data_IF_171428861275
#
_entry.id   IF_171428861275
#
_cell.length_a   1.000
_cell.length_b   1.000
_cell.length_c   1.000
_cell.angle_alpha   90.00
_cell.angle_beta   90.00
_cell.angle_gamma   90.00
#
_symmetry.space_group_name_H-M   'P 1'
#
loop_
_entity.id
_entity.type
_entity.pdbx_description
1 polymer ?
#
# COMPACT_ATOMS: atom_id res chain seq x y z
N UNK A 1 3.20 1.56 7.65
CA UNK A 1 5.19 1.06 7.52
C UNK A 1 5.52 3.01 6.97
N UNK A 2 4.92 3.01 6.11
CA UNK A 2 5.23 4.39 4.65
C UNK A 2 5.54 5.87 5.61
N UNK A 3 4.91 5.96 6.83
CA UNK A 3 5.11 7.05 7.89
C UNK A 3 6.42 6.94 8.42
N UNK A 4 6.93 5.50 8.77
CA UNK A 4 8.13 5.60 9.42
C UNK A 4 9.04 5.36 8.65
N UNK A 5 9.15 5.48 7.32
CA UNK A 5 10.14 5.91 6.02
C UNK A 5 10.43 7.12 5.84
N UNK A 6 8.79 8.06 6.08
CA UNK A 6 9.12 9.57 5.67
C UNK A 6 9.58 10.13 6.68
N UNK A 7 10.02 9.50 8.03
CA UNK A 7 10.43 10.48 9.58
C UNK A 7 11.48 11.09 9.21
N UNK A 8 12.63 11.12 8.59
CA UNK A 8 13.41 11.24 8.11
C UNK A 8 13.30 12.84 7.41
N UNK A 9 12.51 12.98 6.82
CA UNK A 9 12.30 13.95 6.39
C UNK A 9 12.79 14.33 4.82
N UNK A 10 12.99 13.44 3.59
CA UNK A 10 13.85 13.07 2.79
C UNK A 10 12.87 12.66 1.60
N UNK A 11 11.65 12.30 2.04
CA UNK A 11 10.41 11.96 1.35
C UNK A 11 8.95 12.78 1.35
N UNK A 12 8.52 12.86 0.49
CA UNK A 12 7.53 13.54 0.08
C UNK A 12 6.10 12.25 -0.18
N UNK A 13 5.26 12.24 1.24
CA UNK A 13 4.44 11.07 1.08
C UNK A 13 3.00 10.52 0.11
N UNK A 14 3.20 10.10 -0.61
CA UNK A 14 1.92 10.06 -1.69
C UNK A 14 1.16 9.13 -1.40
N UNK A 15 -0.21 9.56 -0.72
CA UNK A 15 -0.81 8.09 0.35
C UNK A 15 -1.87 7.77 -1.26
N UNK A 16 -1.64 6.07 -1.37
CA UNK A 16 -2.56 5.75 -2.13
C UNK A 16 -2.90 6.19 -3.40
N UNK A 17 -2.41 6.26 -4.53
CA UNK A 17 -2.50 7.05 -6.10
C UNK A 17 -3.38 6.21 -6.77
N UNK A 18 -3.60 4.41 -6.66
CA UNK A 18 -4.46 3.93 -7.40
C UNK A 18 -5.58 3.38 -6.48
N UNK A 19 -5.90 4.17 -5.49
CA UNK A 19 -7.34 3.75 -4.66
C UNK A 19 -8.43 4.69 -5.47
N UNK A 20 -9.18 4.01 -6.54
CA UNK A 20 -10.24 4.45 -6.97
C UNK A 20 -11.30 5.47 -6.25
N UNK A 21 -11.22 5.89 -4.92
CA UNK A 21 -12.62 5.99 -3.67
C UNK A 21 -12.08 6.94 -3.09
N UNK A 22 -10.51 7.21 -2.61
CA UNK A 22 -10.19 7.91 -2.32
C UNK A 22 -9.00 8.93 -2.89
N UNK A 23 -8.84 10.07 -2.48
CA UNK A 23 -7.27 11.06 -3.16
C UNK A 23 -6.05 10.44 -2.70
N UNK A 24 -5.28 10.01 -3.72
CA UNK A 24 -5.43 10.61 -4.91
C UNK A 24 -5.93 9.87 -6.39
N UNK A 25 -6.87 8.75 -6.44
CA UNK A 25 -7.15 8.23 -7.59
C UNK A 25 -8.40 9.58 -7.99
N UNK A 26 -8.66 10.58 -7.47
CA UNK A 26 -9.56 11.80 -8.13
C UNK A 26 -8.66 13.28 -8.12
N UNK A 27 -7.48 13.14 -8.12
CA UNK A 27 -6.87 14.17 -7.85
C UNK A 27 -5.63 14.16 -8.61
N UNK A 28 -6.25 14.46 -10.46
CA UNK A 28 -5.41 14.59 -11.42
C UNK A 28 -3.99 15.51 -11.57
N UNK A 29 -3.92 16.60 -10.16
CA UNK A 29 -3.00 17.00 -9.55
C UNK A 29 -1.43 16.34 -9.37
N UNK A 30 -1.96 15.00 -8.28
CA UNK A 30 -1.07 14.16 -7.86
C UNK A 30 -0.94 12.82 -8.72
N UNK A 31 -1.84 12.55 -9.51
CA UNK A 31 -1.99 11.25 -10.58
C UNK A 31 -3.26 11.73 -11.76
N UNK A 32 -2.19 12.11 -12.48
CA UNK A 32 -3.40 12.32 -13.71
C UNK A 32 -3.60 11.35 -14.91
N UNK A 33 -4.09 10.25 -13.88
CA UNK A 33 -4.49 8.73 -14.93
C UNK A 33 -5.76 8.56 -14.30
N UNK A 34 -6.99 7.51 -15.03
CA UNK A 34 -7.74 7.31 -14.67
C UNK A 34 -8.03 5.81 -14.07
N UNK A 35 -8.14 5.73 -13.01
CA UNK A 35 -8.16 4.59 -11.98
C UNK A 35 -9.62 4.18 -12.19
N UNK A 36 -9.77 2.74 -12.88
CA UNK A 36 -11.04 2.08 -12.99
C UNK A 36 -11.32 1.24 -11.82
N UNK A 37 -9.90 -0.26 -11.64
CA UNK A 37 -10.61 -0.84 -10.74
C UNK A 37 -9.72 -0.65 -9.34
N UNK A 38 -9.94 -1.48 -8.75
CA UNK A 38 -9.02 -1.42 -6.95
C UNK A 38 -8.31 -2.59 -7.72
N UNK A 39 -6.87 -2.54 -7.16
CA UNK A 39 -5.70 -3.30 -7.72
C UNK A 39 -5.61 -3.13 -9.14
N UNK A 40 -5.31 -1.83 -9.76
CA UNK A 40 -5.42 -1.73 -10.90
C UNK A 40 -3.99 -1.86 -10.86
N UNK A 41 -4.01 -2.97 -12.65
CA UNK A 41 -2.20 -3.50 -13.21
C UNK A 41 -2.44 -3.00 -14.52
N UNK A 42 -0.88 -2.61 -13.99
CA UNK A 42 0.05 -1.56 -15.19
C UNK A 42 1.29 -2.70 -15.32
N UNK A 43 1.39 -2.59 -16.84
CA UNK A 43 2.55 -3.16 -17.43
C UNK A 43 2.99 -2.15 -18.79
N UNK A 44 3.99 -2.97 -19.33
CA UNK A 44 4.76 -2.49 -20.41
C UNK A 44 3.37 -1.79 -21.78
N UNK A 45 2.15 -2.99 -22.18
CA UNK A 45 1.12 -2.57 -23.04
C UNK A 45 0.52 -1.52 -22.96
N UNK A 46 0.52 -1.30 -21.48
CA UNK A 46 -0.64 0.35 -21.20
C UNK A 46 0.42 1.01 -20.59
N UNK A 47 1.71 0.99 -20.80
CA UNK A 47 2.25 2.10 -19.90
C UNK A 47 1.90 3.48 -20.40
N UNK A 48 1.62 3.68 -21.64
CA UNK A 48 1.48 5.16 -22.48
C UNK A 48 0.83 5.57 -21.50
N UNK A 49 -0.62 5.33 -21.22
CA UNK A 49 -1.62 5.77 -20.22
C UNK A 49 -1.14 6.30 -18.70
N UNK A 50 -0.34 5.45 -18.25
CA UNK A 50 0.62 5.57 -17.16
C UNK A 50 1.67 6.16 -17.05
N UNK A 51 2.60 5.98 -17.68
CA UNK A 51 3.95 6.13 -17.44
C UNK A 51 4.27 8.04 -17.45
N UNK A 52 3.16 8.31 -18.39
CA UNK A 52 3.65 10.23 -18.21
C UNK A 52 3.12 10.60 -16.78
N UNK A 53 1.99 9.98 -16.07
CA UNK A 53 1.41 10.16 -14.89
C UNK A 53 1.92 10.29 -13.47
N UNK A 54 2.47 9.16 -13.83
CA UNK A 54 3.59 8.63 -12.36
C UNK A 54 4.98 8.86 -12.35
N UNK A 55 5.55 9.50 -13.97
CA UNK A 55 6.67 10.21 -14.05
C UNK A 55 6.52 11.70 -13.42
N UNK A 56 5.25 11.74 -13.27
CA UNK A 56 4.90 13.41 -12.90
C UNK A 56 5.17 13.15 -10.78
N UNK A 57 4.13 12.33 -10.51
CA UNK A 57 4.33 11.92 -9.22
C UNK A 57 5.28 11.46 -8.74
N UNK A 58 6.24 10.86 -8.67
CA UNK A 58 7.28 10.45 -8.44
C UNK A 58 8.64 11.23 -8.61
N UNK A 59 8.35 12.61 -9.35
CA UNK A 59 9.23 14.08 -9.68
C UNK A 59 8.61 15.07 -9.13
N UNK A 60 7.60 14.62 -8.07
CA UNK A 60 6.93 15.47 -7.68
C UNK A 60 6.80 16.89 -8.23
N UNK A 61 5.71 16.20 -9.52
CA UNK A 61 5.91 17.17 -10.55
C UNK A 61 3.88 17.73 -10.02
N UNK A 62 4.02 18.55 -9.44
CA UNK A 62 2.46 18.93 -9.27
C UNK A 62 1.24 19.49 -10.33
N UNK A 63 0.28 18.95 -11.07
CA UNK A 63 -0.39 19.55 -12.15
C UNK A 63 -1.57 20.39 -11.45
N UNK A 64 -1.35 21.45 -11.17
CA UNK A 64 -2.24 22.21 -11.06
C UNK A 64 -3.62 22.74 -11.32
N UNK A 65 -3.18 23.03 -12.98
CA UNK A 65 -3.73 23.10 -14.24
C UNK A 65 -4.86 21.52 -14.14
N UNK A 66 -4.52 20.91 -13.88
CA UNK A 66 -5.39 19.70 -14.13
C UNK A 66 -6.22 19.63 -12.93
N UNK A 67 -5.64 19.72 -11.51
CA UNK A 67 -6.72 19.82 -10.62
C UNK A 67 -7.90 21.03 -10.67
N UNK A 68 -7.35 22.09 -10.92
CA UNK A 68 -8.49 23.36 -11.01
C UNK A 68 -9.87 22.72 -12.21
N UNK A 69 -9.17 21.99 -13.37
CA UNK A 69 -10.51 21.85 -14.35
C UNK A 69 -10.84 21.01 -13.57
N UNK A 70 -10.68 19.65 -12.87
CA UNK A 70 -11.87 18.53 -12.52
C UNK A 70 -12.26 19.19 -11.19
N UNK A 71 -11.31 19.77 -10.34
CA UNK A 71 -11.88 19.52 -9.02
C UNK A 71 -12.18 21.44 -8.48
N UNK A 72 -13.36 21.97 -7.94
CA UNK A 72 -13.42 23.13 -8.05
C UNK A 72 -13.89 23.39 -6.62
N UNK A 73 -14.38 22.87 -5.75
CA UNK A 73 -14.95 23.46 -4.21
C UNK A 73 -14.03 23.47 -3.41
N UNK A 74 -14.43 24.78 -2.95
CA UNK A 74 -13.54 25.07 -1.14
C UNK A 74 -12.69 23.90 -0.95
N UNK A 75 -13.37 22.62 -0.66
CA UNK A 75 -12.42 21.72 -0.14
C UNK A 75 -11.75 21.24 -1.09
N UNK A 76 -11.68 21.12 -2.20
CA UNK A 76 -10.66 20.89 -3.35
C UNK A 76 -9.79 21.84 -3.17
N UNK A 77 -9.97 23.18 -3.27
CA UNK A 77 -8.76 23.87 -3.78
C UNK A 77 -7.57 23.87 -2.17
N UNK A 78 -8.34 23.68 -1.00
CA UNK A 78 -7.55 23.81 0.49
C UNK A 78 -6.69 22.55 -0.01
N UNK A 79 -7.31 21.68 -0.58
CA UNK A 79 -6.34 20.53 -0.70
C UNK A 79 -5.56 20.60 -1.72
N UNK A 80 -5.61 21.10 -2.99
CA UNK A 80 -5.08 21.19 -3.56
C UNK A 80 -3.56 21.93 -3.19
N UNK A 81 -3.69 22.95 -2.34
CA UNK A 81 -2.60 24.52 -2.12
C UNK A 81 -1.61 23.09 -1.13
N UNK A 82 -2.26 22.09 -0.05
CA UNK A 82 -1.86 21.52 0.57
C UNK A 82 -1.31 20.35 -0.47
N UNK A 83 -1.34 20.00 -1.35
CA UNK A 83 -0.78 18.90 -2.08
C UNK A 83 0.33 19.23 -2.92
N UNK A 84 0.08 20.66 -3.45
CA UNK A 84 0.71 21.39 -4.36
C UNK A 84 2.01 22.15 -3.53
N UNK A 85 1.74 22.57 -2.60
CA UNK A 85 3.01 23.18 -1.65
C UNK A 85 3.92 21.36 -1.24
N UNK A 86 3.04 20.57 -0.62
CA UNK A 86 4.40 19.88 -0.20
C UNK A 86 5.22 18.98 -1.47
N UNK A 87 4.41 18.74 -3.10
CA UNK A 87 4.88 18.65 -3.55
C UNK A 87 6.40 19.65 -4.47
N UNK A 88 5.39 20.84 -4.94
CA UNK A 88 6.71 22.18 -4.65
C UNK A 88 7.81 22.14 -3.48
N UNK A 89 7.52 22.07 -2.74
CA UNK A 89 9.04 22.11 -1.51
C UNK A 89 9.49 20.90 -1.23
N UNK A 90 9.08 19.41 -1.61
CA UNK A 90 10.07 18.54 -2.14
C UNK A 90 10.40 18.59 -2.86
N UNK A 91 10.24 19.01 -4.32
CA UNK A 91 10.85 19.05 -5.40
C UNK A 91 12.04 20.12 -5.11
N UNK A 92 11.70 21.38 -4.96
CA UNK A 92 12.82 22.33 -4.68
C UNK A 92 13.76 21.98 -3.61
N UNK A 93 13.60 20.72 -2.77
CA UNK A 93 14.35 20.48 -1.44
C UNK A 93 15.49 19.08 -2.09
N UNK A 94 14.84 18.65 -3.11
CA UNK A 94 15.52 17.49 -3.28
C UNK A 94 14.76 15.99 -2.70
N UNK A 95 13.91 16.55 -2.46
CA UNK A 95 13.37 15.13 -1.71
C UNK A 95 12.33 14.07 -2.76
N UNK A 96 12.29 13.01 -2.24
CA UNK A 96 12.29 11.77 -3.18
C UNK A 96 10.40 10.88 -2.86
N UNK A 97 9.58 11.14 -4.05
CA UNK A 97 8.11 10.72 -3.64
C UNK A 97 8.42 9.24 -2.99
N UNK A 98 7.22 8.97 -1.87
CA UNK A 98 7.15 7.95 -1.29
C UNK A 98 5.71 7.37 -1.55
N UNK A 99 5.29 6.29 -2.70
CA UNK A 99 3.92 5.77 -2.57
C UNK A 99 3.49 4.71 -1.83
N UNK A 100 2.75 5.41 -0.56
CA UNK A 100 2.39 4.38 -0.09
C UNK A 100 0.87 3.47 -0.06
N UNK A 101 0.93 2.18 -1.07
CA UNK A 101 -0.12 1.77 -1.75
C UNK A 101 -0.63 0.68 -1.93
N UNK A 102 -1.79 0.27 -1.09
CA UNK A 102 -1.64 -1.91 -1.35
C UNK A 102 -2.86 -1.85 -2.41
N UNK A 103 -2.87 -0.79 -3.12
CA UNK A 103 -3.35 -1.03 -4.49
C UNK A 103 -2.59 -1.64 -5.51
N UNK A 104 -1.48 -0.60 -5.18
CA UNK A 104 -0.35 -1.15 -6.55
C UNK A 104 0.23 -2.53 -6.44
N UNK A 105 -0.19 -3.46 -5.50
CA UNK A 105 0.68 -4.64 -5.28
C UNK A 105 0.74 -5.57 -7.16
N UNK A 106 -0.10 -5.14 -7.36
CA UNK A 106 -0.43 -6.23 -8.66
C UNK A 106 0.81 -5.49 -9.69
N UNK A 107 1.09 -4.48 -9.68
CA UNK A 107 1.95 -3.74 -10.58
C UNK A 107 3.61 -3.24 -10.26
N UNK A 108 3.91 -3.78 -8.86
CA UNK A 108 4.41 -3.92 -8.30
C UNK A 108 5.74 -4.09 -9.55
N UNK A 109 6.25 -4.96 -10.52
CA UNK A 109 7.37 -5.05 -10.37
C UNK A 109 7.66 -4.05 -11.74
N UNK A 110 6.37 -3.22 -12.40
CA UNK A 110 6.44 -2.47 -13.42
C UNK A 110 6.68 -1.00 -12.72
N UNK A 111 6.66 -0.77 -11.38
CA UNK A 111 6.94 0.44 -10.96
C UNK A 111 8.37 0.08 -10.75
N UNK A 112 8.92 -1.26 -10.50
CA UNK A 112 10.27 -1.38 -10.02
C UNK A 112 10.65 -1.16 -11.63
N UNK A 113 10.77 -2.09 -12.91
CA UNK A 113 11.72 -1.58 -13.74
C UNK A 113 11.50 -0.44 -14.67
N UNK A 114 10.35 -0.02 -14.52
CA UNK A 114 9.71 1.51 -15.62
C UNK A 114 9.88 2.43 -14.85
N UNK A 115 9.56 2.60 -13.33
CA UNK A 115 9.50 3.82 -13.18
C UNK A 115 11.16 4.11 -12.09
N UNK A 116 11.54 2.72 -12.08
CA UNK A 116 12.81 2.83 -11.20
C UNK A 116 12.73 2.80 -9.80
N UNK A 117 11.94 2.23 -9.32
CA UNK A 117 11.18 2.70 -7.64
C UNK A 117 11.95 1.78 -7.04
N UNK A 118 12.37 1.85 -5.88
CA UNK A 118 12.80 0.78 -4.54
C UNK A 118 11.15 0.39 -3.90
N UNK A 119 10.92 -0.68 -4.27
CA UNK A 119 9.96 -1.44 -4.14
C UNK A 119 10.05 -1.92 -2.82
N UNK A 120 9.15 -1.91 -2.29
CA UNK A 120 8.88 -2.87 -0.42
C UNK A 120 7.11 -3.45 -0.79
N UNK A 121 7.23 -4.43 -0.31
CA UNK A 121 6.50 -5.63 -0.25
C UNK A 121 6.53 -6.01 1.12
N UNK A 122 5.32 -5.59 1.87
CA UNK A 122 5.35 -6.26 3.03
C UNK A 122 4.07 -7.54 2.92
N UNK A 123 4.90 -8.50 3.20
CA UNK A 123 4.11 -9.73 3.50
C UNK A 123 3.48 -10.63 4.60
N UNK A 124 1.98 -10.45 4.87
CA UNK A 124 1.77 -10.98 6.29
C UNK A 124 1.72 -12.48 6.65
N UNK A 125 1.14 -13.02 7.51
CA UNK A 125 1.29 -14.23 7.78
C UNK A 125 -0.35 -14.12 7.54
N UNK A 126 -0.75 -15.05 6.37
CA UNK A 126 -2.34 -15.35 5.70
C UNK A 126 -3.62 -15.59 6.93
N UNK A 127 -3.25 -16.04 7.90
CA UNK A 127 -4.31 -15.81 9.13
C UNK A 127 -3.97 -14.48 9.73
N UNK A 128 -3.16 -13.67 9.87
CA UNK A 128 -2.99 -12.59 10.80
C UNK A 128 -3.98 -11.69 9.37
N UNK A 129 -3.74 -11.64 8.10
CA UNK A 129 -4.16 -11.42 7.22
C UNK A 129 -5.90 -11.29 7.22
N UNK A 130 -6.17 -12.63 7.23
CA UNK A 130 -7.31 -13.31 6.98
C UNK A 130 -7.93 -12.25 8.44
N UNK A 131 -8.10 -12.52 9.56
CA UNK A 131 -8.58 -11.80 10.86
C UNK A 131 -8.53 -10.45 10.62
N UNK A 132 -7.32 -9.48 10.00
CA UNK A 132 -7.12 -8.20 9.97
C UNK A 132 -8.59 -7.98 9.03
N UNK A 133 -8.68 -8.44 8.08
CA UNK A 133 -9.81 -8.03 6.51
C UNK A 133 -11.13 -8.50 7.27
N UNK A 134 -11.41 -9.92 8.43
CA UNK A 134 -12.78 -9.50 8.98
C UNK A 134 -12.89 -8.72 10.06
N UNK A 135 -11.80 -7.81 10.78
CA UNK A 135 -12.54 -7.09 11.80
C UNK A 135 -12.84 -5.87 11.35
N UNK A 136 -12.25 -5.29 9.89
CA UNK A 136 -12.42 -4.18 9.53
C UNK A 136 -13.57 -4.33 8.37
N UNK A 137 -14.34 -5.24 8.17
CA UNK A 137 -15.54 -5.49 7.79
C UNK A 137 -14.87 -5.31 6.29
N UNK A 138 -13.84 -5.72 5.29
CA UNK A 138 -13.41 -5.68 4.28
C UNK A 138 -13.47 -6.50 3.32
N UNK A 139 -13.61 -6.66 2.21
CA UNK A 139 -14.26 -7.45 1.18
C UNK A 139 -13.90 -7.19 0.28
N UNK A 140 -13.47 -8.11 -0.81
CA UNK A 140 -12.78 -7.97 -2.34
C UNK A 140 -13.90 -8.55 -3.37
N UNK A 141 -14.22 -7.62 -4.36
CA UNK A 141 -14.84 -7.63 -5.49
C UNK A 141 -14.32 -8.46 -6.57
N UNK A 142 -14.12 -9.82 -6.80
CA UNK A 142 -13.25 -9.90 -7.82
C UNK A 142 -12.96 -9.65 -9.00
N UNK A 143 -14.57 -9.45 -9.66
CA UNK A 143 -14.20 -8.83 -10.91
C UNK A 143 -13.53 -7.29 -11.10
N UNK A 144 -13.36 -6.89 -10.11
CA UNK A 144 -11.96 -5.48 -9.76
C UNK A 144 -10.70 -6.64 -10.89
N UNK A 145 -10.32 -7.39 -10.34
CA UNK A 145 -9.11 -8.20 -10.87
C UNK A 145 -9.53 -9.08 -11.97
N UNK A 146 -10.58 -9.91 -12.05
CA UNK A 146 -10.41 -10.38 -13.30
C UNK A 146 -11.53 -9.51 -14.57
N UNK A 147 -11.26 -8.61 -14.53
CA UNK A 147 -12.23 -7.48 -15.86
C UNK A 147 -10.75 -6.98 -16.14
N UNK A 148 -9.66 -7.40 -15.49
CA UNK A 148 -8.51 -6.67 -16.46
C UNK A 148 -7.66 -7.71 -17.35
N UNK A 149 -8.11 -7.75 -18.25
CA UNK A 149 -7.27 -8.48 -19.51
C UNK A 149 -6.28 -9.07 -19.17
N UNK A 150 -5.36 -7.86 -19.28
CA UNK A 150 -3.74 -7.92 -19.01
C UNK A 150 -3.32 -8.38 -18.11
N UNK A 151 -4.05 -8.27 -16.79
CA UNK A 151 -3.67 -8.55 -15.61
C UNK A 151 -3.92 -10.69 -15.48
N UNK A 152 -4.90 -11.02 -16.19
CA UNK A 152 -5.29 -12.32 -16.31
C UNK A 152 -4.61 -12.95 -17.36
N UNK A 153 -4.27 -11.86 -18.10
CA UNK A 153 -3.18 -12.69 -19.76
C UNK A 153 -1.54 -13.09 -18.87
N UNK A 154 -1.31 -11.89 -18.04
CA UNK A 154 0.46 -12.17 -17.50
C UNK A 154 0.53 -12.67 -15.99
N UNK A 155 -0.86 -13.02 -15.28
CA UNK A 155 -0.85 -13.77 -13.62
C UNK A 155 -2.63 -14.62 -14.14
N UNK A 156 -2.16 -15.73 -14.86
CA UNK A 156 -3.23 -16.57 -14.97
C UNK A 156 -3.81 -17.25 -13.68
N UNK A 157 -3.05 -16.95 -12.69
CA UNK A 157 -3.30 -18.12 -11.26
C UNK A 157 -4.67 -17.06 -10.93
N UNK A 158 -5.01 -15.59 -11.54
CA UNK A 158 -5.86 -14.75 -10.85
C UNK A 158 -7.53 -15.30 -11.08
N UNK A 159 -7.43 -16.45 -12.50
CA UNK A 159 -8.32 -16.87 -12.83
C UNK A 159 -9.35 -18.19 -11.63
N UNK A 160 -7.77 -18.59 -10.33
CA UNK A 160 -8.74 -19.05 -9.22
C UNK A 160 -9.89 -18.11 -8.32
N UNK A 161 -9.70 -17.21 -8.56
CA UNK A 161 -10.65 -16.32 -8.20
C UNK A 161 -11.93 -16.51 -8.28
N UNK A 162 -11.87 -16.89 -9.58
CA UNK A 162 -13.80 -16.95 -10.37
C UNK A 162 -14.57 -17.68 -9.68
N UNK A 163 -14.40 -19.08 -9.33
CA UNK A 163 -15.10 -19.33 -8.88
C UNK A 163 -15.73 -19.27 -7.24
N UNK A 164 -15.26 -17.89 -6.68
CA UNK A 164 -15.51 -17.49 -5.32
C UNK A 164 -16.17 -16.22 -6.16
N UNK A 165 -16.51 -15.46 -7.09
CA UNK A 165 -17.61 -14.45 -7.74
C UNK A 165 -18.76 -14.76 -7.18
N UNK A 166 -19.50 -13.69 -6.01
CA UNK A 166 -20.57 -14.05 -5.70
C UNK A 166 -20.81 -14.93 -4.10
N UNK A 167 -19.65 -15.49 -4.18
CA UNK A 167 -19.47 -16.24 -2.68
C UNK A 167 -19.30 -15.23 -1.71
N UNK A 168 -20.14 -15.47 -0.32
CA UNK A 168 -20.23 -15.16 0.81
C UNK A 168 -19.38 -15.28 1.78
N UNK A 169 -18.55 -16.50 1.62
CA UNK A 169 -17.42 -16.82 2.24
C UNK A 169 -16.40 -16.08 2.29
N UNK A 170 -16.44 -14.66 2.87
CA UNK A 170 -15.67 -13.33 3.24
C UNK A 170 -13.43 -14.51 3.60
N UNK A 171 -14.15 -15.43 4.21
CA UNK A 171 -12.09 -16.22 5.08
C UNK A 171 -12.05 -16.97 3.56
N UNK A 172 -12.52 -17.25 2.78
CA UNK A 172 -12.03 -18.16 1.39
C UNK A 172 -11.74 -17.07 0.18
N UNK A 173 -12.17 -15.33 0.47
CA UNK A 173 -11.54 -14.69 -0.62
C UNK A 173 -10.86 -13.90 -0.10
N UNK A 174 -10.96 -14.17 0.94
CA UNK A 174 -9.49 -13.15 1.58
C UNK A 174 -8.52 -14.00 1.35
N UNK A 175 -8.40 -15.43 1.66
CA UNK A 175 -7.29 -16.27 1.22
C UNK A 175 -6.75 -16.77 -0.09
N UNK A 176 -7.62 -16.55 -1.26
CA UNK A 176 -7.38 -16.53 -2.15
C UNK A 176 -7.02 -15.18 -2.90
N UNK A 177 -7.12 -13.83 -2.50
CA UNK A 177 -6.61 -12.53 -2.63
C UNK A 177 -5.45 -13.00 -2.04
N UNK A 178 -4.89 -13.16 -0.90
CA UNK A 178 -3.37 -13.03 -0.44
C UNK A 178 -2.80 -14.64 -1.04
N UNK A 179 -3.38 -15.65 -1.79
CA UNK A 179 -2.46 -16.00 -2.82
C UNK A 179 -1.97 -16.10 -4.05
N UNK A 180 -3.20 -15.06 -4.61
CA UNK A 180 -2.85 -14.41 -6.37
C UNK A 180 -1.62 -13.47 -5.64
N UNK A 181 -1.76 -12.34 -4.87
CA UNK A 181 -1.51 -11.02 -4.42
C UNK A 181 0.25 -11.79 -4.21
N UNK A 182 0.48 -13.15 -3.17
CA UNK A 182 1.70 -13.45 -3.09
C UNK A 182 2.70 -14.20 -4.27
N UNK A 183 1.24 -14.97 -5.15
CA UNK A 183 2.06 -15.81 -6.26
C UNK A 183 2.58 -14.18 -7.32
N UNK A 184 2.28 -13.35 -7.33
CA UNK A 184 2.19 -12.20 -8.09
C UNK A 184 4.09 -11.68 -7.66
N UNK A 185 4.21 -11.48 -6.06
CA UNK A 185 5.10 -10.69 -5.88
C UNK A 185 6.08 -11.78 -5.88
N UNK A 186 6.01 -13.25 -5.55
CA UNK A 186 7.10 -14.24 -5.55
C UNK A 186 7.66 -14.26 -7.16
N UNK A 187 6.81 -14.05 -8.34
CA UNK A 187 7.26 -13.98 -9.42
C UNK A 187 8.30 -12.42 -9.95
N UNK A 188 8.00 -11.97 -8.98
CA UNK A 188 8.82 -10.08 -9.04
C UNK A 188 10.16 -10.04 -8.31
N UNK A 189 11.17 -10.73 -9.23
CA UNK A 189 12.23 -10.54 -8.41
C UNK A 189 13.01 -9.04 -8.28
N UNK A 190 12.77 -7.95 -8.58
CA UNK A 190 13.19 -6.52 -8.55
C UNK A 190 12.74 -6.14 -7.19
N UNK A 191 12.17 -6.42 -6.18
CA UNK A 191 11.36 -6.03 -5.18
C UNK A 191 12.24 -6.93 -4.17
N UNK A 192 11.93 -5.56 -3.11
CA UNK A 192 12.31 -5.95 -1.50
C UNK A 192 10.64 -6.52 -1.23
N UNK A 193 10.96 -8.04 -0.50
CA UNK A 193 9.72 -8.57 0.46
C UNK A 193 10.46 -8.33 1.31
N UNK A 194 9.05 -8.04 2.42
CA UNK A 194 9.71 -7.99 3.84
C UNK A 194 8.37 -8.72 4.99
N UNK A 195 8.61 -9.73 5.97
CA UNK A 195 7.90 -9.91 6.53
C UNK A 195 7.45 -8.77 7.52
N UNK A 196 5.84 -8.66 7.01
CA UNK A 196 5.28 -8.00 8.40
C UNK A 196 5.99 -7.85 9.56
N UNK A 197 5.60 -9.84 10.20
CA UNK A 197 5.79 -10.10 11.32
C UNK A 197 7.17 -9.98 11.99
N UNK A 198 8.28 -9.95 11.27
CA UNK A 198 9.74 -10.21 11.92
C UNK A 198 9.94 -8.76 11.77
N UNK A 199 9.52 -7.72 10.98
CA UNK A 199 9.48 -6.50 11.11
C UNK A 199 8.99 -6.19 12.56
N UNK A 200 7.71 -6.50 13.00
CA UNK A 200 6.78 -5.80 14.16
C UNK A 200 7.50 -6.47 15.31
N UNK A 201 8.21 -7.82 15.15
CA UNK A 201 9.25 -8.06 16.37
C UNK A 201 10.52 -7.34 16.57
N UNK A 202 10.79 -6.90 15.65
CA UNK A 202 12.39 -6.06 15.90
C UNK A 202 12.31 -4.84 14.92
N UNK A 203 11.26 -3.99 15.20
CA UNK A 203 11.36 -2.54 14.81
C UNK A 203 12.38 -1.58 14.19
N UNK A 204 13.01 -1.79 15.33
CA UNK A 204 14.46 -0.61 15.33
C UNK A 204 15.34 -1.52 14.32
N UNK A 205 15.59 -2.48 14.15
CA UNK A 205 16.70 -3.50 13.34
C UNK A 205 15.70 -3.35 11.83
N UNK A 206 14.68 -4.13 11.82
CA UNK A 206 13.68 -3.82 10.93
C UNK A 206 13.83 -2.88 9.81
N UNK A 207 13.80 -1.55 10.70
CA UNK A 207 13.50 0.02 10.03
C UNK A 207 14.97 0.17 9.40
N UNK A 208 15.74 0.04 10.17
CA UNK A 208 17.35 0.50 9.66
C UNK A 208 18.14 -0.18 9.05
N UNK A 209 17.22 -1.31 8.23
CA UNK A 209 17.98 -2.25 7.21
C UNK A 209 17.05 -1.41 6.13
N UNK A 210 15.54 -0.91 6.13
CA UNK A 210 14.79 -0.66 5.18
C UNK A 210 15.10 0.86 4.59
N UNK A 211 15.75 1.94 5.79
CA UNK A 211 16.20 2.58 5.26
C UNK A 211 17.54 2.72 4.72
N UNK A 212 18.47 1.73 4.85
CA UNK A 212 19.95 1.32 3.85
C UNK A 212 19.39 1.02 2.85
N UNK A 213 18.22 -0.22 2.39
CA UNK A 213 18.02 -1.01 1.28
C UNK A 213 17.36 0.84 0.21
N UNK A 214 16.78 1.82 1.07
CA UNK A 214 16.21 3.07 0.52
C UNK A 214 17.35 4.20 0.39
N UNK A 215 18.28 4.05 1.12
CA UNK A 215 19.42 5.03 1.17
C UNK A 215 18.40 6.09 1.81
N UNK A 216 17.88 6.06 2.64
CA UNK A 216 17.55 7.39 3.92
C UNK A 216 18.81 7.27 4.57
N UNK A 217 18.73 8.38 4.67
CA UNK A 217 19.68 9.00 6.45
C UNK A 217 18.87 7.93 7.15
N UNK A 218 19.59 7.52 8.22
CA UNK A 218 19.15 7.02 9.16
C UNK A 218 20.06 7.74 10.43
N UNK A 219 18.62 8.59 11.25
CA UNK A 219 19.15 9.61 12.14
C UNK A 219 18.74 9.47 13.64
N UNK A 220 18.89 9.91 14.48
CA UNK A 220 18.98 9.68 16.31
C UNK A 220 17.26 10.48 16.09
N UNK A 221 16.89 11.53 15.73
CA UNK A 221 15.36 11.39 15.57
C UNK A 221 14.56 10.57 14.43
N UNK A 222 14.84 9.73 13.80
CA UNK A 222 14.23 9.07 12.86
C UNK A 222 14.26 7.40 14.01
N UNK A 223 15.05 7.52 14.39
CA UNK A 223 15.71 6.54 15.58
C UNK A 223 14.03 6.72 17.08
N UNK A 224 14.87 7.66 17.40
CA UNK A 224 13.63 8.26 19.14
C UNK A 224 11.94 7.59 17.99
N UNK A 225 11.87 8.23 16.57
CA UNK A 225 10.25 8.56 16.28
C UNK A 225 9.73 7.21 15.98
N UNK A 226 10.71 6.08 15.67
CA UNK A 226 10.26 4.70 14.95
C UNK A 226 9.94 4.15 16.53
N UNK A 227 11.39 4.31 17.30
CA UNK A 227 10.95 3.68 18.59
C UNK A 227 9.73 4.07 19.62
N UNK A 228 9.38 5.25 19.92
CA UNK A 228 8.02 6.29 20.08
C UNK A 228 6.76 4.64 19.50
N UNK A 229 6.67 4.93 18.37
CA UNK A 229 5.89 4.58 17.42
C UNK A 229 5.56 3.22 17.88
N UNK A 230 6.74 2.50 17.48
CA UNK A 230 6.19 0.94 17.75
C UNK A 230 6.76 0.30 18.97
N UNK A 231 7.27 0.79 19.87
CA UNK A 231 7.52 -0.05 21.39
C UNK A 231 6.37 0.91 22.26
N UNK A 232 6.15 2.20 22.52
CA UNK A 232 5.53 2.67 23.24
C UNK A 232 4.01 1.73 23.59
N UNK A 233 3.85 1.38 24.93
CA UNK A 233 2.41 1.10 25.15
C UNK A 233 1.24 2.04 24.78
N UNK A 234 0.93 1.97 23.44
CA UNK A 234 -0.57 2.41 23.17
C UNK A 234 -1.46 1.98 24.14
N UNK A 235 -2.43 3.17 24.91
CA UNK A 235 -3.50 2.16 25.40
C UNK A 235 -4.33 1.88 24.25
N UNK A 236 -4.86 0.67 24.49
CA UNK A 236 -5.44 0.35 23.55
C UNK A 236 -7.13 1.01 23.36
N UNK A 237 -7.34 1.85 23.82
CA UNK A 237 -8.75 2.68 23.38
C UNK A 237 -8.81 3.95 22.63
N UNK A 238 -7.30 4.38 21.95
CA UNK A 238 -7.10 4.78 20.90
C UNK A 238 -7.63 4.87 19.40
N UNK A 239 -8.70 5.06 18.84
CA UNK A 239 -9.41 5.11 17.65
C UNK A 239 -8.28 5.34 16.51
N UNK A 240 -8.53 4.92 15.34
CA UNK A 240 -7.39 5.68 14.19
C UNK A 240 -7.47 6.70 14.34
N UNK A 241 -6.23 7.60 14.26
CA UNK A 241 -5.64 8.78 14.19
C UNK A 241 -5.92 9.18 12.86
N UNK A 242 -6.90 10.21 12.04
CA UNK A 242 -6.13 10.25 10.63
C UNK A 242 -4.88 11.81 10.65
N UNK A 243 -4.23 11.00 10.19
CA UNK A 243 -2.62 11.89 10.38
C UNK A 243 -2.07 12.60 9.44
N UNK A 244 -1.85 13.94 9.00
CA UNK A 244 -0.83 14.15 7.55
C UNK A 244 -1.65 14.47 6.69
N UNK A 245 -0.89 14.66 5.38
CA UNK A 245 -1.20 15.48 4.32
C UNK A 245 -2.48 14.57 3.56
N UNK A 246 -2.20 13.36 3.95
CA UNK A 246 -3.39 12.22 3.42
C UNK A 246 -4.31 12.07 4.17
N UNK A 247 -4.35 11.96 5.29
CA UNK A 247 -5.78 11.66 5.80
C UNK A 247 -5.52 10.21 6.03
N UNK A 248 -4.17 9.69 6.32
CA UNK A 248 -3.78 8.21 6.41
C UNK A 248 -4.01 7.80 8.03
N UNK A 249 -5.33 6.47 7.68
CA UNK A 249 -5.79 5.79 8.77
C UNK A 249 -4.17 5.55 9.97
N UNK A 250 -4.06 6.04 11.05
CA UNK A 250 -2.57 5.68 11.50
C UNK A 250 -2.75 5.29 13.45
N UNK A 251 -2.12 4.72 13.50
CA UNK A 251 -2.51 4.08 14.69
C UNK A 251 -1.44 3.89 15.28
N UNK A 252 -0.72 4.62 16.15
CA UNK A 252 0.33 3.90 16.96
C UNK A 252 0.42 3.00 17.92
N UNK A 253 0.75 1.58 17.82
CA UNK A 253 0.65 0.50 18.24
C UNK A 253 1.98 -0.22 18.94
N UNK A 254 1.96 -1.05 19.88
CA UNK A 254 3.29 -1.95 20.47
C UNK A 254 3.13 -2.69 19.32
N UNK A 255 3.78 -2.96 18.28
CA UNK A 255 4.32 -3.75 17.25
C UNK A 255 4.64 -5.51 17.79
N UNK A 256 4.85 -5.91 18.95
CA UNK A 256 5.10 -6.78 18.93
C UNK A 256 3.60 -7.58 19.80
N UNK A 257 2.94 -6.62 20.70
CA UNK A 257 1.82 -7.16 21.15
C UNK A 257 0.56 -6.93 19.96
N UNK A 258 0.77 -6.33 18.87
CA UNK A 258 0.06 -6.21 17.51
C UNK A 258 0.22 -7.91 17.25
N UNK A 259 1.48 -8.47 17.27
CA UNK A 259 1.27 -9.89 16.73
C UNK A 259 0.55 -10.77 17.57
N UNK A 260 0.84 -10.68 18.88
CA UNK A 260 -0.67 -11.34 19.82
C UNK A 260 -1.64 -11.58 19.66
N UNK A 261 -1.94 -9.91 19.06
CA UNK A 261 -3.63 -9.89 18.72
C UNK A 261 -3.94 -10.11 17.48
N UNK A 262 -3.04 -10.98 16.76
CA UNK A 262 -3.24 -10.99 15.40
C UNK A 262 -4.21 -11.23 14.41
N UNK A 263 -4.15 -12.63 15.21
CA UNK A 263 -5.32 -13.68 15.04
C UNK A 263 -6.35 -13.59 15.35
N UNK A 264 -7.34 -12.55 16.73
CA UNK A 264 -7.91 -11.85 16.93
C UNK A 264 -9.25 -11.90 16.26
N UNK A 265 -10.17 -12.64 16.51
CA UNK A 265 -11.70 -12.64 15.57
C UNK A 265 -11.91 -14.00 14.80
N UNK A 266 -10.90 -15.11 14.91
CA UNK A 266 -11.14 -16.19 13.77
C UNK A 266 -11.02 -17.38 15.34
N UNK A 267 -11.79 -18.24 15.10
CA UNK A 267 -11.37 -19.14 16.17
C UNK A 267 -10.20 -20.71 15.41
N UNK A 268 -10.04 -21.62 15.99
CA UNK A 268 -8.67 -22.17 15.31
C UNK A 268 -9.29 -22.74 14.32
N UNK A 269 -10.48 -23.52 14.33
CA UNK A 269 -10.90 -24.01 13.13
C UNK A 269 -10.77 -23.13 11.86
N UNK A 270 -10.91 -22.42 12.13
CA UNK A 270 -11.19 -20.82 10.93
C UNK A 270 -9.73 -20.56 10.72
N UNK A 271 -8.85 -20.67 11.41
CA UNK A 271 -7.47 -20.73 11.57
C UNK A 271 -6.53 -21.60 10.43
N UNK A 272 -7.27 -22.42 10.92
CA UNK A 272 -6.75 -24.13 10.21
C UNK A 272 -7.07 -23.89 8.73
N UNK A 273 -8.38 -23.43 8.40
CA UNK A 273 -9.09 -23.41 7.40
C UNK A 273 -8.40 -22.63 6.29
N UNK A 274 -7.81 -21.37 6.61
CA UNK A 274 -7.28 -20.18 5.90
C UNK A 274 -5.91 -20.53 5.78
N UNK A 275 -5.32 -21.57 6.70
CA UNK A 275 -3.63 -22.18 6.68
C UNK A 275 -3.90 -23.54 5.25
N UNK A 276 -4.85 -24.02 5.31
CA UNK A 276 -5.10 -24.99 3.66
C UNK A 276 -5.48 -24.37 3.10
N UNK A 277 -5.98 -23.47 2.73
CA UNK A 277 -6.94 -22.55 1.92
C UNK A 277 -5.38 -22.18 1.24
N UNK A 278 -4.46 -21.47 1.92
CA UNK A 278 -3.53 -20.65 1.04
C UNK A 278 -1.99 -21.92 1.17
N UNK A 279 -2.26 -23.20 2.06
CA UNK A 279 -1.30 -24.05 0.80
C UNK A 279 -1.24 -24.45 -0.38
N UNK A 280 -2.66 -24.49 -0.95
CA UNK A 280 -3.21 -25.23 -2.08
C UNK A 280 -2.76 -24.75 -3.25
N UNK A 281 -1.38 -24.25 -3.34
CA UNK A 281 -0.85 -23.02 -4.70
C UNK A 281 0.45 -23.47 -4.58
N UNK A 282 1.12 -23.82 -4.21
CA UNK A 282 2.18 -25.08 -4.39
C UNK A 282 3.04 -26.04 -5.36
#
# INVERSE_FOLDING_TARGET
MGKMLAVGGELVYVNEPLNPQHPPGRCPGVLRASVTHRFQYICDDNAADWLPAFRDTVRLRYRFLAELRANRSPYDLARMIRYGAAFTHGRLTGRRALLDDPFAVLSAGWFARTLGCRVIALVRDPVAFAASWRRLGWTVYFHELLEQPLLVRDHPEVEELRPLIGSEDHLAKAAALWRVTRAVLDKTPEILQVSYDKLAADPVNGFRALYSYTNLTWTPTAENRITRACLTEGTAERGFAWTGLSRTAYRPMNSRQALHTATRGLTSEEMSRVRQLTSRGA
#
